data_IF_477288466111
#
_entry.id   IF_477288466111
#
_cell.length_a   1.000
_cell.length_b   1.000
_cell.length_c   1.000
_cell.angle_alpha   90.00
_cell.angle_beta   90.00
_cell.angle_gamma   90.00
#
_symmetry.space_group_name_H-M   'P 1'
#
loop_
_entity.id
_entity.type
_entity.pdbx_description
1 polymer ?
#
# COMPACT_ATOMS: atom_id res chain seq x y z
N UNK A 1 -3.88 30.14 -6.64
CA UNK A 1 -3.38 29.34 -6.26
C UNK A 1 -3.54 28.58 -5.03
N UNK A 2 -4.09 27.07 -5.39
CA UNK A 2 -4.20 26.18 -4.40
C UNK A 2 -3.37 26.11 -3.70
N UNK A 3 -3.44 26.17 -2.54
CA UNK A 3 -2.15 25.58 -1.40
C UNK A 3 -2.69 23.72 -1.45
N UNK A 4 -1.68 23.31 -2.54
CA UNK A 4 -1.78 22.39 -1.89
C UNK A 4 -0.59 21.41 -1.08
N UNK A 5 0.16 22.52 0.07
CA UNK A 5 0.46 21.66 0.74
C UNK A 5 0.20 21.91 2.38
N UNK A 6 -1.27 21.58 2.26
CA UNK A 6 -2.14 21.14 3.52
C UNK A 6 -2.37 19.60 3.67
N UNK A 7 -0.76 19.11 3.21
CA UNK A 7 -0.75 17.79 3.99
C UNK A 7 -0.81 18.10 5.71
N UNK A 8 -1.91 17.59 6.80
CA UNK A 8 -2.02 17.89 7.57
C UNK A 8 -0.60 17.31 8.51
N UNK A 9 0.10 18.25 8.90
CA UNK A 9 1.68 17.94 9.68
C UNK A 9 1.23 17.48 10.68
N UNK A 10 1.07 15.73 10.42
CA UNK A 10 0.87 14.33 11.27
C UNK A 10 2.07 14.89 12.37
N UNK A 11 1.45 15.24 13.50
CA UNK A 11 2.38 15.85 14.83
C UNK A 11 2.90 14.52 14.92
N UNK A 12 3.78 13.63 15.13
CA UNK A 12 4.27 11.99 15.47
C UNK A 12 4.77 12.51 16.88
N UNK A 13 4.13 11.40 17.57
CA UNK A 13 4.43 11.57 19.41
C UNK A 13 6.42 11.21 19.22
N UNK A 14 7.12 11.86 20.21
CA UNK A 14 8.20 10.99 19.94
C UNK A 14 8.78 9.25 19.84
N UNK A 15 7.83 8.74 20.49
CA UNK A 15 7.39 7.38 20.71
C UNK A 15 7.27 6.74 19.15
N UNK A 16 6.17 7.64 18.26
CA UNK A 16 5.72 7.08 16.91
C UNK A 16 7.27 7.45 15.74
N UNK A 17 7.60 8.96 16.58
CA UNK A 17 9.05 9.06 15.52
C UNK A 17 10.15 8.40 15.52
N UNK A 18 10.52 7.64 16.64
CA UNK A 18 11.79 6.70 17.24
C UNK A 18 11.18 4.82 16.21
N UNK A 19 9.81 4.78 16.58
CA UNK A 19 9.30 3.67 15.76
C UNK A 19 9.40 3.55 14.32
N UNK A 20 8.97 5.26 13.76
CA UNK A 20 9.29 5.20 12.37
C UNK A 20 11.11 5.09 11.75
N UNK A 21 11.76 5.51 12.65
CA UNK A 21 13.33 5.70 12.27
C UNK A 21 13.39 4.27 12.41
N UNK A 22 13.12 3.80 13.34
CA UNK A 22 13.78 1.80 13.34
C UNK A 22 13.33 1.65 12.22
N UNK A 23 11.78 1.68 11.64
CA UNK A 23 11.31 0.74 10.57
C UNK A 23 12.57 1.33 9.34
N UNK A 24 12.50 2.71 9.12
CA UNK A 24 13.46 2.69 8.06
C UNK A 24 14.74 2.98 8.30
N UNK A 25 15.29 2.29 9.75
CA UNK A 25 16.78 1.81 9.48
C UNK A 25 17.05 0.02 9.04
N UNK A 26 15.89 -0.31 9.37
CA UNK A 26 15.90 -1.67 8.81
C UNK A 26 15.57 -2.06 7.70
N UNK A 27 14.78 -0.97 6.86
CA UNK A 27 14.51 -1.27 5.16
C UNK A 27 15.58 -0.88 4.33
N UNK A 28 16.72 0.64 5.26
CA UNK A 28 17.98 0.62 4.51
C UNK A 28 19.12 -0.04 5.08
N UNK A 29 19.37 -0.78 5.97
CA UNK A 29 19.92 -2.20 6.34
C UNK A 29 19.65 -3.78 5.86
N UNK A 30 19.11 -4.17 6.90
CA UNK A 30 18.92 -5.70 7.11
C UNK A 30 17.94 -5.95 6.02
N UNK A 31 17.20 -5.35 6.05
CA UNK A 31 16.32 -5.78 4.76
C UNK A 31 16.74 -5.08 3.39
N UNK A 32 17.24 -4.25 3.09
CA UNK A 32 17.85 -4.30 1.46
C UNK A 32 19.18 -5.40 1.68
N UNK A 33 19.93 -6.26 2.57
CA UNK A 33 20.91 -6.67 2.40
C UNK A 33 19.87 -8.22 1.94
N UNK A 34 18.76 -8.63 2.77
CA UNK A 34 17.62 -9.92 2.47
C UNK A 34 17.43 -9.27 0.81
N UNK A 35 17.04 -8.33 0.37
CA UNK A 35 16.83 -8.78 -0.73
C UNK A 35 15.04 -9.22 -1.56
N UNK A 36 14.41 -9.42 -0.46
CA UNK A 36 13.29 -10.27 -0.98
C UNK A 36 11.91 -8.90 -0.89
N UNK A 37 11.53 -8.66 -1.77
CA UNK A 37 10.39 -7.69 -1.35
C UNK A 37 9.43 -8.55 -0.83
N UNK A 38 9.13 -9.42 -0.80
CA UNK A 38 8.13 -10.13 0.09
C UNK A 38 8.14 -10.02 1.71
N UNK A 39 9.45 -10.57 1.93
CA UNK A 39 9.29 -10.51 3.13
C UNK A 39 9.94 -8.94 3.97
N UNK A 40 10.07 -7.83 2.66
CA UNK A 40 10.70 -6.02 3.01
C UNK A 40 8.96 -6.24 3.33
N UNK A 41 7.96 -6.39 2.50
CA UNK A 41 6.36 -5.97 2.83
C UNK A 41 6.02 -6.85 4.08
N UNK A 42 6.41 -7.85 4.20
CA UNK A 42 5.68 -8.78 6.15
C UNK A 42 6.52 -7.92 6.88
N UNK A 43 7.98 -7.92 6.58
CA UNK A 43 8.43 -7.06 8.07
C UNK A 43 7.73 -5.77 8.67
N UNK A 44 8.36 -4.53 7.18
CA UNK A 44 7.40 -3.41 7.76
C UNK A 44 6.38 -3.80 8.58
N UNK A 45 5.12 -4.69 7.91
CA UNK A 45 3.51 -4.63 7.97
C UNK A 45 3.51 -5.14 9.88
N UNK A 46 4.83 -6.45 10.08
CA UNK A 46 4.77 -6.54 11.12
C UNK A 46 5.18 -5.36 12.38
N UNK A 47 6.36 -5.38 11.83
CA UNK A 47 6.83 -3.85 13.05
C UNK A 47 5.92 -2.77 12.91
N UNK A 48 5.11 -2.79 12.03
CA UNK A 48 3.65 -1.39 12.10
C UNK A 48 2.86 -1.63 13.41
N UNK A 49 2.30 -3.30 13.09
CA UNK A 49 2.02 -3.89 14.39
C UNK A 49 1.86 -3.87 15.49
N UNK A 50 3.39 -4.16 15.50
CA UNK A 50 4.09 -4.26 16.65
C UNK A 50 3.90 -2.84 17.90
N UNK A 51 3.99 -1.89 16.33
CA UNK A 51 3.99 -0.40 16.88
C UNK A 51 2.69 0.01 17.69
N UNK A 52 1.59 -0.72 17.63
CA UNK A 52 0.24 -0.30 17.46
C UNK A 52 -0.20 0.26 16.80
N UNK A 53 -0.20 -0.02 15.51
CA UNK A 53 -0.64 0.53 14.07
C UNK A 53 -1.39 -1.10 13.51
N UNK A 54 -2.64 -1.35 13.64
CA UNK A 54 -3.21 -2.68 13.33
C UNK A 54 -3.59 -2.54 11.83
N UNK A 55 -2.56 -2.82 11.46
CA UNK A 55 -2.45 -2.76 9.69
C UNK A 55 -2.89 -4.35 9.61
N UNK A 56 -4.31 -4.56 8.87
CA UNK A 56 -4.41 -6.49 8.22
C UNK A 56 -3.95 -6.75 7.31
N UNK A 57 -3.79 -5.72 5.97
CA UNK A 57 -3.23 -5.87 4.59
C UNK A 57 -2.44 -4.93 4.35
N UNK A 58 -1.24 -5.04 3.39
CA UNK A 58 -0.65 -3.89 2.37
C UNK A 58 -0.30 -4.25 1.66
N UNK A 59 -0.52 -3.50 0.48
CA UNK A 59 0.20 -4.10 -1.00
C UNK A 59 1.20 -2.68 -1.26
N UNK A 60 1.85 -3.37 -1.96
CA UNK A 60 3.54 -2.69 -2.62
C UNK A 60 3.33 -3.19 -4.34
N UNK A 61 2.93 -2.09 -4.88
CA UNK A 61 3.04 -2.32 -6.38
C UNK A 61 3.76 -1.93 -7.19
N UNK A 62 4.30 -2.19 -8.09
CA UNK A 62 5.54 -1.75 -9.23
C UNK A 62 5.15 -1.60 -10.66
N UNK A 63 4.94 -0.68 -11.33
CA UNK A 63 4.97 -0.68 -13.04
C UNK A 63 5.85 -1.21 -13.37
N UNK A 64 5.64 -2.22 -14.20
CA UNK A 64 6.64 -2.97 -15.29
C UNK A 64 6.54 -2.18 -16.71
N UNK A 65 7.75 -2.01 -17.41
CA UNK A 65 7.50 -1.84 -18.96
C UNK A 65 7.64 -2.99 -19.82
N UNK A 66 7.11 -4.29 -19.44
CA UNK A 66 6.89 -5.39 -20.50
C UNK A 66 5.91 -5.47 -20.68
N UNK A 67 6.14 -6.24 -21.89
CA UNK A 67 5.11 -6.46 -23.39
C UNK A 67 4.00 -7.07 -22.50
N UNK A 68 4.03 -8.08 -21.71
CA UNK A 68 2.80 -8.87 -20.99
C UNK A 68 2.37 -8.90 -19.60
N UNK A 69 3.42 -8.03 -18.73
CA UNK A 69 3.04 -7.67 -17.68
C UNK A 69 3.26 -6.57 -17.22
N UNK A 70 1.49 -6.02 -16.47
CA UNK A 70 1.41 -4.67 -16.55
C UNK A 70 1.99 -4.06 -15.19
N UNK A 71 1.47 -4.88 -14.11
CA UNK A 71 2.27 -4.41 -12.95
C UNK A 71 2.49 -5.73 -12.44
N UNK A 72 3.75 -5.60 -11.24
CA UNK A 72 4.13 -6.94 -10.17
C UNK A 72 3.60 -6.08 -8.76
N UNK A 73 2.74 -7.19 -7.99
CA UNK A 73 2.38 -6.48 -7.03
C UNK A 73 2.52 -7.25 -5.85
N UNK A 74 2.70 -7.24 -4.52
CA UNK A 74 2.98 -8.06 -3.45
C UNK A 74 2.03 -7.53 -2.62
N UNK A 75 1.56 -8.61 -2.04
CA UNK A 75 0.39 -8.52 -1.07
C UNK A 75 0.71 -9.59 0.02
N UNK A 76 0.44 -8.64 1.15
CA UNK A 76 0.00 -9.23 2.36
C UNK A 76 -1.09 -9.21 3.45
N UNK A 77 -1.01 -10.10 3.81
CA UNK A 77 -2.53 -10.04 4.80
C UNK A 77 -1.67 -10.49 6.41
N UNK A 78 -2.71 -9.91 7.30
CA UNK A 78 -2.32 -10.63 8.54
C UNK A 78 -2.66 -12.02 8.80
N UNK A 79 -1.42 -13.02 9.44
CA UNK A 79 -1.79 -14.21 9.19
C UNK A 79 -1.13 -15.27 8.57
N UNK A 80 -1.02 -14.48 7.31
CA UNK A 80 -0.12 -15.37 6.26
C UNK A 80 0.41 -14.39 5.81
N UNK A 81 1.60 -15.25 4.98
CA UNK A 81 3.25 -14.68 4.22
C UNK A 81 2.77 -13.85 3.31
N UNK A 82 3.31 -13.00 3.07
CA UNK A 82 3.18 -12.36 1.82
C UNK A 82 3.70 -12.93 0.22
N UNK A 83 3.04 -12.47 -0.54
CA UNK A 83 3.11 -13.09 -2.44
C UNK A 83 2.77 -12.54 -3.14
N UNK A 84 3.02 -12.70 -4.29
CA UNK A 84 3.38 -12.33 -5.38
C UNK A 84 2.10 -12.28 -6.31
N UNK A 85 1.57 -11.17 -6.83
CA UNK A 85 0.76 -11.12 -8.00
C UNK A 85 1.14 -10.37 -8.97
N UNK A 86 1.00 -10.80 -9.96
CA UNK A 86 0.94 -10.33 -11.26
C UNK A 86 -0.19 -10.02 -12.33
N UNK A 87 -0.67 -8.87 -12.40
CA UNK A 87 -1.25 -8.04 -13.56
C UNK A 87 -0.47 -8.36 -14.56
N UNK A 88 -1.61 -8.39 -15.88
CA UNK A 88 -1.27 -8.56 -16.79
C UNK A 88 -1.86 -7.01 -17.43
N UNK A 89 -1.36 -6.85 -19.05
CA UNK A 89 -2.15 -5.81 -19.41
C UNK A 89 -3.52 -6.20 -19.73
N UNK A 90 -4.50 -5.68 -19.73
CA UNK A 90 -5.79 -5.95 -19.90
C UNK A 90 -6.34 -5.19 -21.02
N UNK A 91 -5.99 -5.71 -22.23
CA UNK A 91 -6.42 -5.17 -23.32
C UNK A 91 -8.04 -4.92 -24.00
N UNK A 92 -8.48 -4.17 -22.78
CA UNK A 92 -9.97 -3.51 -23.06
C UNK A 92 -10.94 -3.24 -21.87
N UNK A 93 -10.33 -3.34 -20.96
CA UNK A 93 -10.87 -2.85 -19.51
C UNK A 93 -10.37 -1.29 -19.31
N UNK A 94 -11.48 -0.53 -19.69
CA UNK A 94 -11.31 0.85 -19.04
C UNK A 94 -11.11 0.66 -17.11
N UNK A 95 -10.97 -0.50 -16.74
CA UNK A 95 -10.55 -0.81 -15.31
C UNK A 95 -9.33 0.14 -14.55
N UNK A 96 -8.88 0.92 -15.35
CA UNK A 96 -7.73 1.84 -14.60
C UNK A 96 -8.13 2.48 -13.84
N UNK A 97 -9.43 3.15 -13.82
CA UNK A 97 -10.20 4.10 -13.05
C UNK A 97 -10.37 3.57 -12.19
N UNK A 98 -10.80 2.75 -11.50
CA UNK A 98 -11.54 2.73 -10.25
C UNK A 98 -10.64 2.02 -9.35
N UNK A 99 -9.21 2.14 -9.57
CA UNK A 99 -8.30 1.41 -8.55
C UNK A 99 -7.91 2.38 -8.20
N UNK A 100 -7.60 2.86 -6.41
CA UNK A 100 -6.84 3.36 -5.78
C UNK A 100 -6.01 3.58 -6.32
N UNK A 101 -5.35 3.08 -6.10
CA UNK A 101 -3.58 2.95 -6.37
C UNK A 101 -3.45 3.90 -7.69
N UNK A 102 -3.97 3.89 -9.33
CA UNK A 102 -4.17 4.20 -10.46
C UNK A 102 -4.54 5.35 -9.73
N UNK A 103 -5.32 5.77 -9.23
CA UNK A 103 -6.08 7.31 -9.39
C UNK A 103 -4.86 7.74 -8.00
N UNK A 104 -4.01 7.30 -7.49
CA UNK A 104 -3.49 8.09 -6.56
C UNK A 104 -2.41 8.42 -7.87
N UNK A 105 -1.81 7.56 -8.26
CA UNK A 105 -0.78 8.14 -9.60
C UNK A 105 -0.82 9.10 -10.39
N UNK A 106 -2.14 8.56 -10.86
CA UNK A 106 -2.79 10.35 -11.67
C UNK A 106 -2.89 11.66 -11.20
N UNK A 107 -3.18 11.10 -9.76
CA UNK A 107 -3.44 12.69 -9.44
C UNK A 107 -2.10 13.36 -8.76
N UNK A 108 -1.24 12.45 -8.49
CA UNK A 108 -0.05 12.16 -7.53
C UNK A 108 -0.20 12.83 -5.94
N UNK A 109 -0.71 11.96 -5.52
CA UNK A 109 -1.24 12.54 -4.26
C UNK A 109 -1.60 11.13 -3.62
N UNK A 110 -1.77 11.37 -1.84
CA UNK A 110 -2.19 10.01 -1.29
C UNK A 110 -4.08 10.34 -1.02
N UNK A 111 -4.05 9.20 -1.30
CA UNK A 111 -6.03 8.62 -1.18
C UNK A 111 -6.32 8.35 -0.10
N UNK A 112 -6.81 8.87 1.06
CA UNK A 112 -7.64 8.34 2.31
C UNK A 112 -9.06 8.03 2.17
N UNK A 113 -9.53 6.95 2.17
CA UNK A 113 -10.83 6.29 1.92
C UNK A 113 -11.42 6.20 3.68
N UNK A 114 -12.54 6.23 4.13
CA UNK A 114 -13.11 5.18 4.92
C UNK A 114 -14.23 4.43 5.00
N UNK A 115 -13.84 3.48 4.77
CA UNK A 115 -14.45 2.08 4.06
C UNK A 115 -16.19 1.89 4.49
N UNK A 116 -16.39 2.52 5.94
CA UNK A 116 -17.67 2.25 6.08
C UNK A 116 -18.82 3.55 5.09
N UNK A 117 -17.80 4.37 4.85
CA UNK A 117 -18.83 5.46 4.27
C UNK A 117 -18.39 5.59 2.84
N UNK A 118 -17.85 4.72 2.60
CA UNK A 118 -17.11 4.88 0.81
C UNK A 118 -18.64 4.08 0.18
N UNK A 119 -18.78 4.64 -1.11
CA UNK A 119 -19.86 3.50 -1.89
C UNK A 119 -19.00 2.05 -2.42
N UNK A 120 -19.83 0.79 -2.33
CA UNK A 120 -19.00 -0.01 -2.94
C UNK A 120 -18.57 -0.03 -4.56
N UNK A 121 -18.98 1.04 -4.99
CA UNK A 121 -18.68 1.27 -6.48
C UNK A 121 -17.42 2.18 -6.84
N UNK A 122 -16.95 2.83 -5.45
CA UNK A 122 -15.93 3.90 -5.82
C UNK A 122 -14.66 3.27 -6.27
N UNK A 123 -14.15 2.22 -5.51
CA UNK A 123 -13.10 1.00 -6.37
C UNK A 123 -13.76 0.17 -5.86
N UNK A 124 -13.31 -0.88 -6.88
CA UNK A 124 -13.22 -2.49 -6.86
C UNK A 124 -13.07 -3.10 -5.90
N UNK A 125 -11.64 -2.51 -4.85
CA UNK A 125 -11.32 -3.64 -3.74
C UNK A 125 -12.37 -3.15 -2.59
N UNK A 126 -13.16 -1.66 -2.71
CA UNK A 126 -14.20 -1.50 -1.45
C UNK A 126 -15.11 -2.46 -0.91
N UNK A 127 -15.73 -3.13 -2.01
CA UNK A 127 -16.72 -3.85 -1.66
C UNK A 127 -16.29 -5.44 -1.03
N UNK A 128 -15.00 -5.90 -1.57
CA UNK A 128 -14.00 -7.28 -0.96
C UNK A 128 -13.95 -6.94 0.49
N UNK A 129 -13.33 -5.30 0.71
CA UNK A 129 -12.75 -5.04 2.04
C UNK A 129 -14.17 -4.99 2.85
N UNK A 130 -14.77 -4.47 2.43
CA UNK A 130 -16.05 -4.77 3.75
C UNK A 130 -16.76 -5.87 3.39
N UNK A 131 -16.84 -7.12 2.83
CA UNK A 131 -17.36 -8.35 3.26
C UNK A 131 -16.13 -9.01 4.00
N UNK A 132 -14.48 -8.81 3.99
CA UNK A 132 -13.74 -9.25 4.80
C UNK A 132 -13.98 -8.97 6.20
N UNK A 133 -14.64 -7.96 6.26
CA UNK A 133 -14.88 -7.61 7.78
C UNK A 133 -13.43 -6.28 7.88
#
# INVERSE_FOLDING_TARGET
MTDASSDPAIQLSNERLRLSLAIRDWILGEAREIGDPNIILEGVSLMLRDAGIPIDRATSAVELRHAERAANARIWEFGSSAREHVYAHDRGSDASGKRPLAEAHRLNRWIFTWLPDTPDDAYDIVAPLKAAG
#
